data_IF_223899195543
#
_entry.id   IF_223899195543
#
_cell.length_a   1.000
_cell.length_b   1.000
_cell.length_c   1.000
_cell.angle_alpha   90.00
_cell.angle_beta   90.00
_cell.angle_gamma   90.00
#
_symmetry.space_group_name_H-M   'P 1'
#
loop_
_entity.id
_entity.type
_entity.pdbx_description
1 polymer ?
#
# COMPACT_ATOMS: atom_id res chain seq x y z
N UNK A 1 -17.38 33.29 22.76
CA UNK A 1 -16.18 33.17 21.74
C UNK A 1 -15.03 34.01 22.52
N UNK A 2 -15.37 35.05 22.85
CA UNK A 2 -14.19 35.78 23.97
C UNK A 2 -13.56 35.22 24.78
N UNK A 3 -14.35 34.29 25.32
CA UNK A 3 -13.94 33.50 26.34
C UNK A 3 -13.14 32.05 26.43
N UNK A 4 -13.27 31.31 25.03
CA UNK A 4 -12.09 29.94 25.48
C UNK A 4 -11.21 30.66 24.88
N UNK A 5 -10.87 31.84 23.90
CA UNK A 5 -10.01 32.33 23.66
C UNK A 5 -8.97 32.98 24.24
N UNK A 6 -9.55 33.48 25.09
CA UNK A 6 -8.52 34.22 26.42
C UNK A 6 -8.13 33.44 27.59
N UNK A 7 -9.22 32.04 27.51
CA UNK A 7 -8.49 30.80 28.56
C UNK A 7 -7.59 29.76 27.79
N UNK A 8 -7.69 29.81 26.46
CA UNK A 8 -6.89 29.11 25.67
C UNK A 8 -4.70 29.99 26.01
N UNK A 9 -5.28 31.46 25.82
CA UNK A 9 -3.85 31.84 25.86
C UNK A 9 -3.11 31.63 27.52
N UNK A 10 -4.37 31.88 27.96
CA UNK A 10 -4.09 31.84 29.37
C UNK A 10 -3.34 30.64 30.04
N UNK A 11 -3.69 29.24 29.49
CA UNK A 11 -3.60 28.22 30.13
C UNK A 11 -2.39 27.11 28.68
N UNK A 12 -1.76 27.75 28.82
CA UNK A 12 -1.46 27.29 27.49
C UNK A 12 -1.03 25.56 27.39
N UNK A 13 -0.31 24.94 28.86
CA UNK A 13 0.20 23.40 29.06
C UNK A 13 -1.12 23.13 29.45
N UNK A 14 -2.30 23.59 29.33
CA UNK A 14 -3.91 22.55 29.11
C UNK A 14 -4.13 22.44 27.93
N UNK A 15 -3.85 23.11 26.79
CA UNK A 15 -4.32 23.36 25.52
C UNK A 15 -3.31 22.33 25.09
N UNK A 16 -2.14 22.62 25.36
CA UNK A 16 -0.93 21.33 24.84
C UNK A 16 -1.48 19.84 25.23
N UNK A 17 -1.49 19.58 26.48
CA UNK A 17 -1.94 18.28 26.78
C UNK A 17 -3.82 18.11 26.26
N UNK A 18 -4.36 18.87 25.87
CA UNK A 18 -5.40 18.48 25.32
C UNK A 18 -5.51 17.81 23.90
N UNK A 19 -5.01 18.88 23.10
CA UNK A 19 -4.35 18.88 21.94
C UNK A 19 -4.02 17.23 21.90
N UNK A 20 -2.91 17.27 22.56
CA UNK A 20 -2.08 15.53 22.45
C UNK A 20 -2.56 14.62 22.73
N UNK A 21 -3.31 14.67 23.66
CA UNK A 21 -4.43 13.33 24.34
C UNK A 21 -5.59 13.32 22.71
N UNK A 22 -6.04 14.24 21.99
CA UNK A 22 -6.78 13.68 21.15
C UNK A 22 -5.92 13.56 19.96
N UNK A 23 -4.60 13.87 19.89
CA UNK A 23 -3.49 13.39 18.38
C UNK A 23 -3.69 11.77 18.73
N UNK A 24 -3.17 11.65 20.31
CA UNK A 24 -3.17 10.47 20.30
C UNK A 24 -4.31 9.54 20.44
N UNK A 25 -5.53 10.00 20.73
CA UNK A 25 -6.22 9.02 20.80
C UNK A 25 -6.86 8.82 18.97
N UNK A 26 -7.11 9.93 18.14
CA UNK A 26 -7.08 9.39 16.86
C UNK A 26 -6.18 8.84 16.14
N UNK A 27 -5.03 8.87 16.77
CA UNK A 27 -3.74 8.06 16.19
C UNK A 27 -4.05 6.49 16.63
N UNK A 28 -4.55 6.63 17.86
CA UNK A 28 -4.60 5.60 18.09
C UNK A 28 -5.88 4.26 17.40
N UNK A 29 -6.73 4.97 17.34
CA UNK A 29 -8.03 4.48 17.07
C UNK A 29 -8.05 4.08 15.23
N UNK A 30 -6.82 5.02 14.81
CA UNK A 30 -6.56 4.58 12.87
C UNK A 30 -5.87 3.12 13.44
N UNK A 31 -4.81 3.29 14.22
CA UNK A 31 -3.52 2.18 14.01
C UNK A 31 -4.82 0.52 14.60
N UNK A 32 -5.59 0.43 15.65
CA UNK A 32 -6.09 -0.57 16.32
C UNK A 32 -6.66 -1.87 14.88
N UNK A 33 -7.51 -0.99 14.13
CA UNK A 33 -7.52 -2.15 12.77
C UNK A 33 -6.55 -3.00 12.59
N UNK A 34 -5.56 -2.19 12.40
CA UNK A 34 -4.28 -3.05 11.40
C UNK A 34 -3.86 -4.23 12.39
N UNK A 35 -3.84 -3.75 13.67
CA UNK A 35 -3.35 -4.83 14.90
C UNK A 35 -4.51 -5.99 15.10
N UNK A 36 -5.43 -5.55 15.20
CA UNK A 36 -6.30 -6.64 15.53
C UNK A 36 -6.77 -7.54 14.63
N UNK A 37 -7.21 -8.70 14.24
CA UNK A 37 -7.83 -9.28 13.82
C UNK A 37 -9.95 -9.12 13.11
N UNK A 38 -10.09 -8.50 14.72
CA UNK A 38 -11.33 -8.49 14.27
C UNK A 38 -11.57 -6.89 14.84
N UNK A 39 -11.60 -6.33 13.99
CA UNK A 39 -12.15 -4.51 14.53
C UNK A 39 -13.21 -3.94 14.37
N UNK A 40 -13.67 -3.73 15.38
CA UNK A 40 -15.31 -2.78 15.19
C UNK A 40 -15.97 -2.39 13.25
N UNK A 41 -16.78 -2.38 13.48
CA UNK A 41 -17.19 -2.78 11.85
C UNK A 41 -17.35 -1.19 11.08
N UNK A 42 -16.87 0.05 12.33
CA UNK A 42 -16.61 1.19 11.71
C UNK A 42 -15.30 1.80 11.81
N UNK A 43 -14.24 0.94 11.95
CA UNK A 43 -13.08 0.80 12.00
C UNK A 43 -12.37 -0.12 11.29
N UNK A 44 -11.92 0.42 10.05
CA UNK A 44 -11.68 -0.36 8.67
C UNK A 44 -9.52 -0.24 8.63
N UNK A 45 -9.06 -1.42 8.61
CA UNK A 45 -7.47 -1.54 8.56
C UNK A 45 -7.32 -0.46 6.99
N UNK A 46 -6.25 0.07 7.27
CA UNK A 46 -5.37 0.13 6.57
C UNK A 46 -4.83 -0.46 5.25
N UNK A 47 -5.64 0.27 4.08
CA UNK A 47 -5.54 -0.81 2.91
C UNK A 47 -4.54 0.00 1.82
N UNK A 48 -3.03 -0.86 1.44
CA UNK A 48 -2.04 0.03 0.67
C UNK A 48 -2.62 -0.79 -0.54
N UNK A 49 -3.17 0.34 -2.02
CA UNK A 49 -2.96 0.01 -3.35
C UNK A 49 -2.30 0.27 -4.05
N UNK A 50 -1.19 -0.56 -4.40
CA UNK A 50 -0.37 -0.28 -5.47
C UNK A 50 -0.22 -0.23 -6.75
N UNK A 51 -1.31 -0.67 -6.91
CA UNK A 51 -1.92 -1.22 -8.46
C UNK A 51 -2.16 0.44 -9.64
N UNK A 52 -1.14 0.57 -10.14
CA UNK A 52 -1.21 1.71 -11.12
C UNK A 52 -2.10 1.94 -11.69
N UNK A 53 -3.07 0.99 -12.31
CA UNK A 53 -4.40 1.00 -12.56
C UNK A 53 -5.67 1.51 -11.99
N UNK A 54 -5.31 1.26 -10.52
CA UNK A 54 -5.94 1.46 -9.42
C UNK A 54 -6.29 3.08 -9.48
N UNK A 55 -4.64 4.34 -10.00
CA UNK A 55 -4.60 5.44 -9.94
C UNK A 55 -5.85 6.11 -11.00
N UNK A 56 -6.11 5.43 -12.12
CA UNK A 56 -7.21 6.13 -12.64
C UNK A 56 -8.99 5.82 -12.35
N UNK A 57 -9.91 6.40 -12.74
CA UNK A 57 -11.19 6.39 -11.97
C UNK A 57 -11.74 5.31 -12.73
N UNK A 58 -12.40 4.26 -12.25
CA UNK A 58 -12.84 2.95 -12.66
C UNK A 58 -13.85 2.69 -13.88
N UNK A 59 -14.48 3.69 -14.19
CA UNK A 59 -14.82 4.35 -15.37
C UNK A 59 -14.02 5.02 -16.58
N UNK A 60 -12.78 5.14 -16.31
CA UNK A 60 -11.89 5.56 -17.68
C UNK A 60 -11.90 5.00 -18.79
N UNK A 61 -11.87 5.01 -19.44
CA UNK A 61 -12.52 4.48 -20.96
C UNK A 61 -11.16 3.59 -21.34
N UNK A 62 -9.70 4.17 -21.36
CA UNK A 62 -8.82 3.01 -20.92
C UNK A 62 -8.33 2.22 -20.01
N UNK A 63 -8.95 2.22 -18.80
CA UNK A 63 -9.26 1.08 -18.07
C UNK A 63 -10.14 -0.20 -18.36
N UNK A 64 -11.39 0.23 -18.70
CA UNK A 64 -12.75 -0.39 -19.47
C UNK A 64 -11.89 -1.09 -20.50
N UNK A 65 -11.21 -0.58 -21.51
CA UNK A 65 -10.76 -1.48 -22.51
C UNK A 65 -9.74 -2.23 -22.36
N UNK A 66 -9.02 -2.22 -21.26
CA UNK A 66 -7.59 -2.77 -20.77
C UNK A 66 -8.36 -3.85 -19.84
N UNK A 67 -9.34 -4.13 -19.46
CA UNK A 67 -9.43 -5.18 -18.39
C UNK A 67 -10.36 -5.96 -19.57
N UNK A 68 -11.27 -5.28 -20.76
CA UNK A 68 -12.03 -6.23 -21.90
C UNK A 68 -10.67 -6.83 -22.82
N UNK A 69 -9.81 -6.43 -22.41
CA UNK A 69 -9.05 -7.08 -23.85
C UNK A 69 -8.37 -8.11 -22.90
N UNK A 70 -7.73 -7.72 -21.50
CA UNK A 70 -7.61 -8.86 -20.20
C UNK A 70 -7.84 -10.22 -20.53
N UNK A 71 -9.31 -9.49 -20.45
CA UNK A 71 -10.37 -10.82 -20.53
C UNK A 71 -10.14 -11.56 -21.99
N UNK A 72 -10.63 -10.89 -22.76
CA UNK A 72 -10.33 -11.08 -23.84
C UNK A 72 -9.43 -12.67 -25.06
N UNK A 73 -8.68 -11.95 -24.69
CA UNK A 73 -7.19 -12.73 -24.83
C UNK A 73 -6.44 -13.46 -23.70
N UNK A 74 -7.74 -13.51 -22.47
CA UNK A 74 -6.77 -14.46 -21.61
C UNK A 74 -5.36 -14.05 -21.00
N UNK A 75 -4.85 -12.36 -21.09
CA UNK A 75 -3.75 -12.34 -20.87
C UNK A 75 -3.89 -12.33 -19.38
N UNK A 76 -2.52 -13.06 -18.59
CA UNK A 76 -2.24 -12.94 -17.85
C UNK A 76 -1.15 -12.36 -16.70
N UNK A 77 -0.70 -11.87 -15.66
CA UNK A 77 0.32 -11.64 -15.37
C UNK A 77 1.61 -12.22 -15.69
N UNK A 78 2.53 -11.71 -16.03
CA UNK A 78 3.74 -11.50 -16.60
C UNK A 78 5.00 -11.92 -15.43
N UNK A 79 5.37 -13.48 -15.11
CA UNK A 79 6.49 -13.75 -14.33
C UNK A 79 7.71 -13.72 -15.51
N UNK A 80 8.76 -12.77 -14.48
CA UNK A 80 10.26 -12.48 -15.31
C UNK A 80 11.11 -12.54 -14.57
N UNK A 81 11.78 -14.13 -14.91
CA UNK A 81 13.07 -14.92 -13.64
C UNK A 81 14.00 -14.23 -14.32
N UNK A 82 15.02 -13.86 -13.50
CA UNK A 82 16.24 -13.34 -13.98
C UNK A 82 17.10 -14.92 -13.45
N UNK A 83 17.56 -15.42 -14.26
CA UNK A 83 19.28 -16.32 -13.82
C UNK A 83 20.53 -15.64 -14.76
N UNK A 84 21.47 -15.90 -13.70
CA UNK A 84 22.68 -15.35 -13.11
C UNK A 84 23.47 -16.68 -12.71
N UNK A 85 24.60 -16.42 -13.45
CA UNK A 85 25.91 -17.05 -12.89
C UNK A 85 27.14 -16.75 -12.47
N UNK A 86 27.93 -16.25 -11.11
CA UNK A 86 28.93 -15.64 -11.24
C UNK A 86 30.19 -16.20 -10.78
N UNK A 87 30.01 -17.48 -11.25
CA UNK A 87 31.10 -18.47 -10.99
C UNK A 87 31.70 -19.27 -12.07
N UNK A 88 31.44 -19.29 -13.28
CA UNK A 88 31.42 -19.50 -14.28
C UNK A 88 31.68 -18.24 -15.38
N UNK A 89 33.02 -17.99 -16.18
CA UNK A 89 33.35 -17.15 -16.85
C UNK A 89 32.45 -16.86 -18.02
N UNK A 90 31.81 -17.84 -18.55
CA UNK A 90 31.14 -17.90 -19.61
C UNK A 90 29.80 -17.49 -18.81
N UNK A 91 29.65 -17.08 -17.83
CA UNK A 91 28.03 -16.92 -16.84
C UNK A 91 27.44 -17.89 -17.03
N UNK A 92 25.82 -17.63 -17.71
CA UNK A 92 25.07 -18.50 -17.93
C UNK A 92 25.14 -19.49 -19.38
N UNK A 93 25.89 -19.30 -20.09
CA UNK A 93 25.82 -19.69 -21.34
C UNK A 93 27.16 -21.15 -21.33
N UNK A 94 27.02 -21.61 -20.68
CA UNK A 94 27.38 -22.82 -20.27
C UNK A 94 26.37 -24.24 -20.76
N UNK A 95 26.84 -25.26 -20.92
CA UNK A 95 26.00 -25.97 -20.93
C UNK A 95 24.72 -26.45 -19.36
N UNK A 96 25.54 -26.74 -18.33
CA UNK A 96 24.87 -26.72 -17.27
C UNK A 96 23.79 -25.81 -17.02
N UNK A 97 24.27 -24.60 -17.03
CA UNK A 97 23.15 -23.97 -16.50
C UNK A 97 22.48 -23.60 -17.81
N UNK A 98 22.43 -24.00 -18.85
CA UNK A 98 21.08 -23.85 -19.48
C UNK A 98 20.44 -24.93 -19.85
N UNK A 99 20.63 -26.30 -19.19
CA UNK A 99 19.94 -27.19 -18.70
C UNK A 99 19.21 -27.52 -17.82
N UNK A 100 19.46 -26.33 -16.73
CA UNK A 100 18.94 -25.71 -15.58
C UNK A 100 17.18 -24.97 -16.08
N UNK A 101 17.95 -24.22 -17.07
CA UNK A 101 16.45 -23.65 -17.50
C UNK A 101 15.72 -23.81 -18.20
N UNK A 102 15.97 -25.09 -19.09
CA UNK A 102 15.43 -25.60 -20.93
C UNK A 102 14.67 -26.67 -20.15
N UNK A 103 14.03 -26.96 -18.75
CA UNK A 103 13.00 -28.10 -18.37
C UNK A 103 11.68 -28.11 -18.87
#
# INVERSE_FOLDING_TARGET
MKKLYKWSIAHPRSVIWITSAITIVIAVLAAIPSIYSNPPSFLHPLTIDTDPENMLPQDEPVRVFHNKMKRRFNLHDMIVVGVINEEDPDGVFNPESLRNIYS
#
